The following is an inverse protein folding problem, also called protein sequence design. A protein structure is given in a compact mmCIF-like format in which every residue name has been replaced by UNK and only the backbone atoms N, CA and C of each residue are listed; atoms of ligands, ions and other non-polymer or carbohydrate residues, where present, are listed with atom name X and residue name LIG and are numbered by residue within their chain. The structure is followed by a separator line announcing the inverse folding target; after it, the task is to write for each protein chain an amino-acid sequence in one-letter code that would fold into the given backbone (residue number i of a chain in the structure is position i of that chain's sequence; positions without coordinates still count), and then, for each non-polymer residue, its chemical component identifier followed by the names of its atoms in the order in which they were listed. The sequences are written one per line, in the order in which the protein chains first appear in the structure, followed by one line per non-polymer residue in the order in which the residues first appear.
data_IF_551583084031
#
_entry.id   IF_551583084031
#
_cell.length_a   1.000
_cell.length_b   1.000
_cell.length_c   1.000
_cell.angle_alpha   90.00
_cell.angle_beta   90.00
_cell.angle_gamma   90.00
#
_symmetry.space_group_name_H-M   'P 1'
#
loop_
_entity.id
_entity.type
_entity.pdbx_description
1 polymer ?
#
# COMPACT_ATOMS: atom_id res chain seq x y z
N UNK A 1 17.45 -68.29 24.99
CA UNK A 1 16.32 -68.14 25.17
C UNK A 1 16.30 -66.11 24.30
N UNK A 2 16.39 -66.18 23.09
CA UNK A 2 16.82 -64.60 22.53
C UNK A 2 15.55 -63.86 21.94
N UNK A 3 14.57 -63.23 22.27
CA UNK A 3 13.81 -62.62 21.86
C UNK A 3 14.48 -61.40 20.87
N UNK A 4 14.18 -61.14 19.80
CA UNK A 4 14.61 -60.81 18.63
C UNK A 4 13.63 -59.22 19.05
N UNK A 5 13.06 -58.23 18.89
CA UNK A 5 12.14 -57.31 18.92
C UNK A 5 12.53 -56.62 17.37
N UNK A 6 11.58 -56.45 16.81
CA UNK A 6 11.37 -56.12 15.22
C UNK A 6 11.07 -54.52 15.69
N UNK A 7 11.69 -53.25 15.52
CA UNK A 7 11.26 -52.26 15.07
C UNK A 7 10.79 -51.96 13.75
N UNK A 8 9.93 -51.98 13.86
CA UNK A 8 8.71 -51.38 12.48
C UNK A 8 9.03 -49.85 12.28
N UNK A 9 9.72 -49.10 11.59
CA UNK A 9 10.19 -48.05 11.03
C UNK A 9 9.06 -47.42 9.95
N UNK A 10 7.66 -47.03 10.80
CA UNK A 10 6.41 -46.05 9.74
C UNK A 10 7.07 -45.03 8.85
N UNK A 11 7.28 -44.94 8.03
CA UNK A 11 7.61 -43.71 6.54
C UNK A 11 6.31 -43.03 6.92
N UNK A 12 6.24 -41.93 7.68
CA UNK A 12 5.33 -40.98 7.09
C UNK A 12 5.22 -40.01 5.66
N UNK A 13 4.21 -40.76 5.16
CA UNK A 13 4.40 -39.76 3.55
C UNK A 13 3.85 -38.48 3.76
N UNK A 14 4.78 -37.60 3.88
CA UNK A 14 4.40 -35.81 3.50
C UNK A 14 3.75 -35.86 2.58
N UNK A 15 2.19 -34.99 2.55
CA UNK A 15 1.37 -34.44 1.55
C UNK A 15 2.55 -33.45 0.52
N UNK A 16 2.97 -34.19 -0.26
CA UNK A 16 3.44 -33.35 -1.81
C UNK A 16 2.43 -31.70 -1.85
N UNK A 17 1.99 -31.07 -1.13
CA UNK A 17 2.08 -29.80 -1.44
C UNK A 17 1.72 -29.79 -2.96
N UNK A 18 0.10 -29.89 -3.95
CA UNK A 18 0.00 -29.75 -5.19
C UNK A 18 0.39 -28.41 -5.44
N UNK A 19 1.23 -28.19 -6.25
CA UNK A 19 0.89 -26.84 -7.02
C UNK A 19 -0.20 -26.79 -7.73
N UNK A 20 -1.36 -25.38 -6.82
CA UNK A 20 -2.31 -25.40 -7.05
C UNK A 20 -2.12 -24.48 -8.75
N UNK A 21 -2.95 -25.46 -9.27
CA UNK A 21 -3.03 -25.10 -10.77
C UNK A 21 -3.43 -23.26 -10.81
N UNK A 22 -2.59 -22.86 -11.57
CA UNK A 22 -3.25 -21.27 -11.99
C UNK A 22 -4.18 -21.06 -12.40
N UNK A 23 -5.26 -20.36 -11.93
CA UNK A 23 -6.60 -20.25 -12.40
C UNK A 23 -6.72 -20.05 -13.93
N UNK A 24 -7.57 -20.40 -14.80
CA UNK A 24 -7.26 -20.01 -16.44
C UNK A 24 -8.19 -18.68 -16.31
N UNK A 25 -7.86 -17.75 -17.05
CA UNK A 25 -8.47 -16.13 -16.96
C UNK A 25 -9.85 -16.26 -17.59
N UNK A 26 -10.74 -15.68 -17.12
CA UNK A 26 -12.10 -15.42 -17.80
C UNK A 26 -12.12 -14.48 -18.94
N UNK A 27 -11.18 -13.75 -18.87
CA UNK A 27 -11.20 -12.86 -20.23
C UNK A 27 -9.51 -12.77 -20.47
N UNK A 28 -9.14 -12.44 -21.75
CA UNK A 28 -7.36 -12.18 -22.30
C UNK A 28 -7.51 -10.70 -22.80
N UNK A 29 -6.94 -9.82 -22.18
CA UNK A 29 -6.80 -8.71 -23.11
C UNK A 29 -5.67 -8.34 -23.59
N UNK A 30 -5.67 -8.06 -25.15
CA UNK A 30 -4.53 -8.11 -26.11
C UNK A 30 -4.56 -6.19 -26.12
N UNK A 31 -3.33 -5.50 -25.82
CA UNK A 31 -3.64 -4.19 -26.02
C UNK A 31 -2.26 -3.59 -27.03
N UNK A 32 -2.57 -3.66 -27.61
CA UNK A 32 -0.98 -2.98 -29.18
C UNK A 32 -1.20 -1.47 -28.64
N UNK A 33 0.42 -1.07 -28.34
CA UNK A 33 0.36 0.37 -27.96
C UNK A 33 1.52 1.23 -29.23
N UNK A 34 0.40 2.00 -30.09
CA UNK A 34 1.25 2.81 -30.62
C UNK A 34 2.39 3.83 -30.22
N UNK A 35 3.08 4.24 -31.05
CA UNK A 35 4.47 5.27 -31.15
C UNK A 35 3.56 6.85 -29.65
N UNK A 36 2.48 7.20 -30.81
CA UNK A 36 1.63 8.13 -29.99
C UNK A 36 0.63 8.09 -29.34
N UNK A 37 0.94 6.57 -27.94
CA UNK A 37 -0.01 6.24 -27.08
C UNK A 37 -1.40 6.23 -27.61
N UNK A 38 -1.83 5.90 -28.80
CA UNK A 38 -3.10 4.75 -29.10
C UNK A 38 -2.95 3.48 -29.03
N UNK A 39 -3.86 3.42 -28.16
CA UNK A 39 -4.23 1.80 -27.72
C UNK A 39 -5.55 1.25 -28.71
N UNK A 40 -4.50 -0.17 -29.44
CA UNK A 40 -5.76 -0.49 -30.05
C UNK A 40 -6.09 -2.03 -29.40
N UNK A 41 -6.97 -2.31 -28.24
CA UNK A 41 -7.80 -3.29 -27.49
C UNK A 41 -8.71 -4.43 -27.73
N UNK A 42 -7.98 -5.63 -27.95
CA UNK A 42 -8.92 -6.93 -28.03
C UNK A 42 -9.52 -7.58 -26.46
N UNK A 43 -10.49 -7.73 -26.00
CA UNK A 43 -11.09 -8.57 -25.25
C UNK A 43 -11.75 -9.84 -26.24
N UNK A 44 -10.97 -10.72 -25.02
CA UNK A 44 -11.61 -12.29 -25.53
C UNK A 44 -12.19 -12.84 -24.30
N UNK A 45 -13.20 -12.77 -23.96
CA UNK A 45 -13.98 -13.64 -22.65
C UNK A 45 -14.71 -14.78 -22.81
N UNK A 46 -14.43 -15.94 -22.20
CA UNK A 46 -15.45 -17.00 -22.02
C UNK A 46 -16.41 -16.79 -21.17
N UNK A 47 -17.46 -16.93 -21.74
CA UNK A 47 -18.56 -16.30 -21.39
C UNK A 47 -19.81 -17.63 -22.41
N UNK A 48 -20.91 -17.68 -21.58
CA UNK A 48 -22.36 -18.37 -21.76
C UNK A 48 -23.32 -17.59 -22.30
N UNK A 49 -23.31 -16.32 -21.67
CA UNK A 49 -24.52 -15.18 -21.34
C UNK A 49 -23.36 -13.97 -22.09
N UNK A 50 -24.11 -13.08 -22.84
CA UNK A 50 -24.15 -11.71 -23.35
C UNK A 50 -23.34 -10.91 -22.37
N UNK A 51 -22.08 -10.13 -22.86
CA UNK A 51 -21.25 -9.17 -21.92
C UNK A 51 -21.99 -7.91 -22.14
N UNK A 52 -21.87 -7.01 -21.62
CA UNK A 52 -21.56 -5.85 -21.78
C UNK A 52 -19.94 -5.26 -21.12
N UNK A 53 -19.17 -3.75 -21.76
CA UNK A 53 -18.17 -3.67 -21.80
C UNK A 53 -18.74 -2.01 -21.38
N UNK A 54 -17.71 -1.78 -19.94
CA UNK A 54 -18.38 -0.36 -19.75
C UNK A 54 -17.19 0.84 -19.33
N UNK A 55 -17.24 2.18 -19.68
CA UNK A 55 -16.32 2.90 -19.57
C UNK A 55 -16.29 3.43 -17.64
N UNK A 56 -15.33 3.48 -17.11
CA UNK A 56 -15.70 3.89 -15.89
C UNK A 56 -15.96 5.14 -15.11
N UNK A 57 -15.51 6.17 -16.11
CA UNK A 57 -16.46 7.66 -16.44
C UNK A 57 -16.86 7.99 -17.71
N UNK A 58 -16.88 9.31 -17.80
CA UNK A 58 -17.72 10.06 -19.04
C UNK A 58 -16.05 10.40 -19.73
N UNK A 59 -15.13 10.73 -19.12
CA UNK A 59 -13.96 11.18 -19.84
C UNK A 59 -13.28 9.92 -20.30
N UNK A 60 -13.34 9.09 -19.62
CA UNK A 60 -12.87 7.55 -20.31
C UNK A 60 -13.59 7.39 -21.37
N UNK A 61 -15.04 7.19 -21.33
CA UNK A 61 -15.83 7.08 -22.51
C UNK A 61 -15.38 8.11 -23.57
N UNK A 62 -15.37 9.54 -23.48
CA UNK A 62 -15.32 10.17 -24.70
C UNK A 62 -13.78 10.06 -25.82
N UNK A 63 -12.93 9.50 -25.00
CA UNK A 63 -11.27 8.48 -26.03
C UNK A 63 -11.75 7.21 -26.31
N UNK A 64 -13.05 6.78 -26.24
CA UNK A 64 -12.80 5.21 -26.66
C UNK A 64 -13.71 5.08 -27.96
N UNK A 65 -13.03 4.44 -28.97
CA UNK A 65 -13.65 4.96 -30.31
C UNK A 65 -14.80 4.12 -30.56
N UNK A 66 -15.59 3.56 -29.80
CA UNK A 66 -16.59 2.43 -29.73
C UNK A 66 -16.93 2.37 -28.16
N UNK A 67 -18.01 3.71 -27.87
CA UNK A 67 -18.53 3.65 -26.39
C UNK A 67 -19.43 2.88 -26.41
N UNK A 68 -20.44 2.14 -27.44
CA UNK A 68 -21.67 1.13 -27.61
C UNK A 68 -21.49 0.15 -26.03
N UNK A 69 -22.30 0.48 -25.15
CA UNK A 69 -22.80 -0.24 -24.47
C UNK A 69 -23.65 -1.31 -24.23
N UNK A 70 -23.65 -1.91 -26.10
CA UNK A 70 -24.59 -2.81 -26.18
C UNK A 70 -23.96 -4.06 -25.70
N UNK A 71 -24.79 -5.31 -25.49
CA UNK A 71 -24.76 -6.67 -24.98
C UNK A 71 -24.48 -7.13 -26.31
N UNK A 72 -23.27 -7.48 -26.27
CA UNK A 72 -22.69 -8.87 -27.27
C UNK A 72 -22.42 -9.98 -26.75
N UNK A 73 -23.38 -10.94 -27.75
CA UNK A 73 -23.78 -12.37 -27.34
C UNK A 73 -22.35 -12.92 -27.74
N UNK A 74 -22.32 -14.34 -27.25
CA UNK A 74 -21.40 -14.79 -27.37
C UNK A 74 -21.35 -15.35 -28.73
N UNK A 75 -20.21 -15.93 -29.04
CA UNK A 75 -20.42 -16.94 -30.51
C UNK A 75 -19.03 -18.46 -30.06
N UNK A 76 -19.50 -19.17 -30.16
CA UNK A 76 -18.98 -20.40 -29.80
C UNK A 76 -18.37 -20.02 -28.22
N UNK A 77 -18.83 -19.62 -27.15
CA UNK A 77 -18.42 -19.50 -26.25
C UNK A 77 -17.54 -18.10 -25.84
N UNK A 78 -17.42 -17.58 -26.91
CA UNK A 78 -16.54 -16.16 -26.86
C UNK A 78 -17.25 -15.28 -26.60
N UNK A 79 -17.49 -14.48 -26.25
CA UNK A 79 -17.36 -12.62 -26.53
C UNK A 79 -16.26 -11.90 -26.64
N UNK A 80 -16.49 -11.44 -27.60
CA UNK A 80 -15.02 -10.54 -28.11
C UNK A 80 -15.84 -9.08 -28.42
N UNK A 81 -14.63 -7.85 -27.77
CA UNK A 81 -15.04 -6.87 -27.61
C UNK A 81 -13.72 -6.07 -28.33
N UNK A 82 -13.92 -5.45 -29.34
CA UNK A 82 -12.10 -4.41 -29.60
C UNK A 82 -12.62 -2.93 -29.47
N UNK A 83 -11.95 -2.28 -29.30
CA UNK A 83 -12.14 -0.69 -29.41
C UNK A 83 -10.69 0.07 -29.80
N UNK A 84 -10.74 1.07 -29.68
CA UNK A 84 -9.60 1.88 -29.91
C UNK A 84 -9.48 2.98 -28.74
N UNK A 85 -8.83 3.65 -28.08
CA UNK A 85 -8.49 4.47 -27.25
C UNK A 85 -6.68 5.59 -26.95
N UNK A 86 -7.88 6.57 -27.49
CA UNK A 86 -6.38 7.80 -27.38
C UNK A 86 -5.99 7.99 -26.27
N UNK A 87 -5.10 7.23 -25.35
CA UNK A 87 -4.56 7.19 -24.02
C UNK A 87 -3.92 8.88 -23.71
N UNK A 88 -3.20 9.44 -25.00
CA UNK A 88 -2.62 10.85 -24.85
C UNK A 88 -3.52 11.56 -24.38
N UNK A 89 -4.51 11.45 -25.63
CA UNK A 89 -5.54 12.81 -25.68
C UNK A 89 -5.91 12.83 -24.12
N UNK A 90 -7.01 11.78 -23.43
CA UNK A 90 -7.33 11.25 -21.86
C UNK A 90 -6.51 11.92 -20.95
N UNK A 91 -5.00 11.42 -21.01
CA UNK A 91 -4.24 11.98 -20.00
C UNK A 91 -3.81 13.31 -19.99
N UNK A 92 -3.80 14.28 -21.55
CA UNK A 92 -3.94 16.03 -21.12
C UNK A 92 -5.21 16.36 -20.85
N UNK A 93 -6.86 15.67 -20.95
CA UNK A 93 -7.76 16.56 -20.55
C UNK A 93 -8.02 16.14 -19.15
N UNK A 94 -7.65 15.06 -18.76
CA UNK A 94 -7.62 14.97 -17.09
C UNK A 94 -7.09 15.55 -16.36
N UNK A 95 -5.04 15.88 -16.78
CA UNK A 95 -3.98 16.10 -16.23
C UNK A 95 -4.09 16.06 -14.88
N UNK A 96 -4.09 15.12 -13.93
CA UNK A 96 -4.09 15.12 -12.88
C UNK A 96 -3.53 13.82 -12.70
N UNK A 97 -2.49 14.02 -11.60
CA UNK A 97 -1.45 12.64 -11.63
C UNK A 97 -2.18 11.06 -10.65
N UNK A 98 -3.68 11.99 -9.71
CA UNK A 98 -4.76 10.96 -9.59
C UNK A 98 -5.08 10.12 -10.17
N UNK A 99 -5.80 10.91 -11.68
CA UNK A 99 -6.59 10.51 -12.59
C UNK A 99 -6.09 9.85 -14.34
N UNK A 100 -4.81 10.58 -14.63
CA UNK A 100 -4.28 10.51 -15.38
C UNK A 100 -3.45 11.54 -15.43
N UNK A 101 -1.90 11.37 -16.03
CA UNK A 101 -0.91 12.53 -16.75
C UNK A 101 0.12 11.85 -17.41
N UNK A 102 0.21 12.61 -18.56
CA UNK A 102 1.40 12.79 -19.53
C UNK A 102 2.54 13.50 -19.35
N UNK A 103 3.69 12.70 -19.07
CA UNK A 103 5.32 13.39 -19.45
C UNK A 103 6.09 12.58 -20.24
N UNK A 104 6.44 13.60 -21.74
CA UNK A 104 7.05 12.91 -22.54
C UNK A 104 6.16 12.00 -22.83
N UNK A 105 7.01 11.10 -23.51
CA UNK A 105 6.30 9.76 -24.00
C UNK A 105 5.36 8.83 -23.43
N UNK A 106 5.53 9.28 -22.04
CA UNK A 106 5.11 8.69 -20.95
C UNK A 106 3.70 8.68 -20.81
N UNK A 107 2.57 7.58 -20.34
CA UNK A 107 1.34 8.31 -19.42
C UNK A 107 1.51 7.61 -18.27
N UNK A 108 1.00 7.64 -16.93
CA UNK A 108 0.57 6.86 -15.52
C UNK A 108 -0.70 7.19 -15.57
N UNK A 109 -1.76 6.19 -15.56
CA UNK A 109 -3.02 6.20 -15.13
C UNK A 109 -3.85 5.19 -14.30
N UNK A 110 -4.49 5.59 -13.66
CA UNK A 110 -5.42 4.24 -13.39
C UNK A 110 -5.80 3.13 -14.38
N UNK A 111 -5.87 1.54 -14.29
CA UNK A 111 -6.31 0.88 -15.22
C UNK A 111 -7.53 1.01 -16.03
N UNK A 112 -8.27 2.01 -14.80
CA UNK A 112 -9.88 2.22 -15.42
C UNK A 112 -9.78 3.36 -16.36
N UNK A 113 -8.45 4.27 -16.23
CA UNK A 113 -8.51 5.21 -16.72
C UNK A 113 -8.87 4.84 -18.54
N UNK A 114 -8.54 3.26 -18.99
CA UNK A 114 -8.11 3.15 -20.56
C UNK A 114 -8.90 1.73 -20.85
N UNK A 115 -8.86 0.89 -19.76
CA UNK A 115 -9.41 -0.66 -19.63
C UNK A 115 -11.01 -0.89 -19.26
N UNK A 116 -11.68 -1.29 -19.98
CA UNK A 116 -13.61 -1.02 -19.90
C UNK A 116 -13.24 -2.31 -19.00
N UNK A 117 -14.60 -2.07 -18.00
CA UNK A 117 -15.30 -3.26 -17.22
C UNK A 117 -15.79 -4.14 -18.16
N UNK A 118 -15.63 -5.40 -18.34
CA UNK A 118 -16.54 -6.06 -18.43
C UNK A 118 -17.84 -6.62 -17.61
N UNK A 119 -19.31 -6.74 -18.00
CA UNK A 119 -20.37 -6.46 -16.85
C UNK A 119 -21.25 -7.97 -17.66
N UNK A 120 -21.78 -8.51 -16.85
CA UNK A 120 -22.55 -9.70 -16.87
C UNK A 120 -21.74 -10.93 -16.60
N UNK A 121 -20.94 -11.02 -15.78
CA UNK A 121 -20.33 -12.39 -15.10
C UNK A 121 -20.96 -12.10 -13.65
N UNK A 122 -21.11 -13.54 -13.11
CA UNK A 122 -21.96 -13.32 -11.70
C UNK A 122 -20.72 -13.56 -10.71
N UNK A 123 -19.74 -13.41 -10.98
CA UNK A 123 -18.69 -13.10 -10.02
C UNK A 123 -17.29 -12.56 -10.57
N UNK A 124 -16.39 -11.79 -9.64
CA UNK A 124 -15.42 -11.44 -10.69
C UNK A 124 -14.52 -11.92 -11.59
N UNK A 125 -14.27 -11.34 -12.51
CA UNK A 125 -13.69 -11.87 -13.81
C UNK A 125 -12.22 -11.93 -13.46
N UNK A 126 -11.37 -12.70 -13.96
CA UNK A 126 -9.75 -12.84 -13.82
C UNK A 126 -10.21 -12.58 -15.14
N UNK A 127 -8.86 -11.04 -15.13
CA UNK A 127 -8.35 -10.99 -16.71
C UNK A 127 -7.00 -10.64 -16.76
N UNK A 128 -6.65 -11.01 -18.15
CA UNK A 128 -5.24 -11.25 -18.26
C UNK A 128 -4.55 -10.37 -19.37
N UNK A 129 -4.22 -9.33 -18.66
CA UNK A 129 -4.03 -8.14 -20.05
C UNK A 129 -2.56 -8.33 -20.54
N UNK A 130 -2.08 -8.42 -21.93
CA UNK A 130 -0.87 -8.37 -22.60
C UNK A 130 -0.71 -7.40 -23.44
N UNK A 131 0.35 -6.88 -23.00
CA UNK A 131 0.65 -5.65 -24.10
C UNK A 131 1.69 -5.92 -24.84
N UNK A 132 1.55 -5.14 -26.30
CA UNK A 132 2.70 -5.64 -27.02
C UNK A 132 2.94 -4.03 -27.63
N UNK A 133 4.29 -3.77 -27.37
CA UNK A 133 4.70 -2.64 -26.83
C UNK A 133 5.66 -2.17 -28.16
N UNK A 134 5.81 -0.83 -28.93
CA UNK A 134 7.42 -0.62 -29.68
C UNK A 134 8.04 -0.23 -29.32
N UNK A 135 9.57 -0.31 -30.15
CA UNK A 135 10.27 -0.49 -29.54
C UNK A 135 10.91 0.63 -28.37
N UNK A 136 11.02 0.35 -27.84
CA UNK A 136 12.04 1.66 -26.40
C UNK A 136 10.26 1.60 -25.91
N UNK A 137 9.85 1.73 -25.58
CA UNK A 137 8.50 1.61 -25.09
C UNK A 137 8.48 0.29 -23.91
N UNK A 138 8.21 0.64 -22.35
CA UNK A 138 7.60 -0.44 -21.38
C UNK A 138 6.15 -0.41 -21.00
N UNK A 139 5.49 -1.04 -20.10
CA UNK A 139 4.65 -1.04 -19.73
C UNK A 139 4.52 -1.51 -17.96
N UNK A 140 4.39 -0.93 -17.06
CA UNK A 140 4.54 -1.26 -16.02
C UNK A 140 3.13 -1.53 -14.73
N UNK A 141 3.09 -2.08 -14.22
CA UNK A 141 1.53 -1.91 -13.13
C UNK A 141 1.97 -2.99 -11.93
N UNK A 142 0.78 -2.53 -11.05
CA UNK A 142 1.18 -3.18 -9.65
C UNK A 142 0.05 -4.37 -9.75
N UNK A 143 0.05 -5.15 -11.00
CA UNK A 143 -0.67 -6.30 -11.10
C UNK A 143 -0.01 -7.69 -10.92
N UNK A 144 -0.16 -8.81 -10.74
CA UNK A 144 0.99 -9.93 -10.52
C UNK A 144 1.30 -10.18 -12.13
N UNK A 145 2.38 -10.54 -12.61
CA UNK A 145 2.90 -11.20 -13.84
C UNK A 145 2.33 -12.58 -13.63
N UNK A 146 1.82 -13.24 -14.36
CA UNK A 146 1.41 -15.11 -15.11
C UNK A 146 1.89 -14.80 -16.83
N UNK A 147 3.18 -15.65 -16.59
CA UNK A 147 3.57 -15.57 -17.86
C UNK A 147 4.18 -14.43 -18.25
N UNK A 148 3.50 -13.74 -19.75
CA UNK A 148 3.78 -12.58 -20.21
C UNK A 148 2.36 -11.61 -19.71
N UNK A 149 1.01 -11.95 -19.32
CA UNK A 149 0.39 -11.56 -18.77
C UNK A 149 0.67 -10.78 -17.56
N UNK A 150 -0.27 -9.11 -17.19
CA UNK A 150 -0.67 -9.30 -16.40
C UNK A 150 -1.66 -9.06 -15.87
N UNK A 151 -2.52 -9.89 -14.29
CA UNK A 151 -3.62 -10.47 -14.19
C UNK A 151 -4.08 -9.77 -12.71
N UNK A 152 -4.96 -8.99 -13.46
CA UNK A 152 -6.34 -8.02 -12.61
C UNK A 152 -7.26 -9.61 -12.38
N UNK A 153 -7.32 -9.61 -10.59
CA UNK A 153 -7.86 -10.67 -10.23
C UNK A 153 -8.60 -10.07 -8.78
N UNK A 154 -9.72 -10.49 -8.40
CA UNK A 154 -10.24 -10.14 -6.97
C UNK A 154 -10.74 -8.76 -6.75
N UNK A 155 -10.89 -8.11 -7.74
CA UNK A 155 -11.34 -6.72 -8.03
C UNK A 155 -11.80 -6.63 -9.08
N UNK A 156 -12.88 -5.45 -8.96
CA UNK A 156 -13.08 -4.65 -10.35
C UNK A 156 -12.52 -4.03 -11.46
N UNK A 157 -12.83 -3.77 -12.71
CA UNK A 157 -11.48 -2.93 -13.47
C UNK A 157 -11.82 -1.78 -12.77
N UNK A 158 -12.80 -0.88 -12.16
CA UNK A 158 -12.71 0.88 -12.04
C UNK A 158 -12.01 0.95 -10.52
N UNK A 159 -11.66 -0.01 -9.64
CA UNK A 159 -10.85 -0.30 -8.64
C UNK A 159 -9.33 -0.77 -9.00
N UNK A 160 -8.98 -1.06 -10.04
CA UNK A 160 -7.33 -1.44 -10.40
C UNK A 160 -6.70 -0.13 -10.03
N UNK A 161 -5.62 -0.62 -9.40
CA UNK A 161 -4.54 0.49 -9.29
C UNK A 161 -3.89 1.18 -11.16
N UNK A 162 -2.83 1.93 -10.85
CA UNK A 162 -1.69 2.61 -11.58
C UNK A 162 -1.33 1.50 -12.95
N UNK A 163 -1.47 2.27 -13.67
CA UNK A 163 -0.08 1.70 -14.79
C UNK A 163 0.72 2.86 -15.48
N UNK A 164 1.88 2.68 -15.83
CA UNK A 164 2.29 3.62 -16.76
C UNK A 164 2.85 2.45 -18.09
N UNK A 165 2.74 3.84 -19.35
CA UNK A 165 2.51 3.15 -20.25
C UNK A 165 3.54 4.25 -21.22
N UNK A 166 4.94 3.38 -22.11
CA UNK A 166 5.52 4.76 -22.52
C UNK A 166 7.00 4.67 -22.39
N UNK A 167 7.55 5.44 -22.78
CA UNK A 167 9.10 5.50 -22.38
C UNK A 167 9.41 6.19 -21.10
N UNK A 168 9.84 5.72 -20.25
CA UNK A 168 10.47 5.99 -18.85
C UNK A 168 11.56 4.98 -18.28
N UNK A 169 11.84 5.19 -17.56
CA UNK A 169 12.82 4.25 -16.77
C UNK A 169 12.39 3.22 -16.00
N UNK A 170 12.38 2.40 -16.30
CA UNK A 170 11.80 1.29 -15.11
C UNK A 170 12.73 0.44 -14.74
N UNK A 171 12.73 0.50 -13.10
CA UNK A 171 13.67 -0.39 -12.17
C UNK A 171 13.13 -1.55 -11.77
N UNK A 172 13.49 -2.83 -11.46
CA UNK A 172 12.53 -4.02 -10.26
C UNK A 172 13.69 -3.87 -9.35
N UNK A 173 13.41 -3.79 -8.57
CA UNK A 173 14.18 -3.97 -7.04
C UNK A 173 13.27 -4.58 -6.33
N UNK A 174 14.17 -6.14 -6.18
CA UNK A 174 13.78 -7.23 -4.98
C UNK A 174 13.62 -6.22 -3.67
N UNK A 175 12.08 -7.08 -2.80
CA UNK A 175 11.76 -7.13 -1.77
C UNK A 175 11.80 -7.97 -0.97
N UNK A 176 11.91 -8.13 0.03
CA UNK A 176 11.66 -9.69 1.31
C UNK A 176 10.26 -9.71 0.88
N UNK A 177 9.61 -10.83 0.92
CA UNK A 177 8.55 -11.55 0.86
C UNK A 177 7.83 -11.08 2.38
N UNK A 178 6.08 -10.68 2.21
CA UNK A 178 5.37 -10.51 3.22
C UNK A 178 5.02 -11.61 4.66
N UNK A 179 6.37 -10.88 5.73
CA UNK A 179 6.64 -11.73 6.59
C UNK A 179 7.68 -12.71 6.66
N UNK A 180 8.37 -12.64 5.15
CA UNK A 180 9.51 -13.48 5.27
C UNK A 180 10.76 -13.02 6.47
N UNK A 181 10.90 -11.83 7.09
CA UNK A 181 11.84 -11.65 7.95
C UNK A 181 11.79 -12.35 9.12
N UNK A 182 10.65 -12.62 9.67
CA UNK A 182 10.10 -12.85 10.72
C UNK A 182 11.31 -14.49 10.92
N UNK A 183 11.46 -14.75 12.20
CA UNK A 183 12.05 -15.95 12.81
C UNK A 183 11.44 -17.02 12.09
N UNK A 184 12.19 -17.93 11.67
CA UNK A 184 12.03 -19.12 11.21
C UNK A 184 11.29 -19.10 9.70
N UNK A 185 10.87 -18.01 9.51
CA UNK A 185 10.02 -18.02 7.86
C UNK A 185 11.20 -17.75 6.89
N UNK A 186 10.93 -18.14 5.56
CA UNK A 186 11.60 -17.60 3.95
C UNK A 186 10.48 -17.76 3.26
N UNK A 187 10.67 -16.93 2.27
CA UNK A 187 9.12 -16.91 0.79
C UNK A 187 10.50 -16.20 -0.25
N UNK A 188 10.29 -16.15 -1.47
CA UNK A 188 10.51 -16.34 -2.33
C UNK A 188 10.55 -14.29 -2.48
N UNK A 189 11.69 -13.80 -2.89
CA UNK A 189 10.95 -12.68 -3.08
C UNK A 189 10.58 -12.03 -3.82
N UNK A 190 9.82 -10.98 -3.67
CA UNK A 190 8.32 -9.96 -4.18
C UNK A 190 9.62 -8.94 -5.04
N UNK A 191 8.95 -8.42 -5.51
CA UNK A 191 8.93 -7.46 -6.97
C UNK A 191 8.47 -5.96 -6.75
N UNK A 192 9.08 -5.03 -6.53
CA UNK A 192 8.71 -3.82 -6.28
C UNK A 192 9.32 -2.83 -7.95
N UNK A 193 8.04 -2.68 -9.06
CA UNK A 193 8.36 -2.16 -10.24
C UNK A 193 8.18 -0.54 -9.70
N UNK A 194 9.67 0.13 -10.40
CA UNK A 194 9.55 1.45 -9.96
C UNK A 194 9.52 2.24 -11.51
N UNK A 195 8.55 3.02 -11.88
CA UNK A 195 8.44 3.81 -12.83
C UNK A 195 8.99 5.20 -12.11
N UNK A 196 9.79 5.98 -13.44
CA UNK A 196 9.99 7.04 -12.98
C UNK A 196 9.62 7.87 -14.44
N UNK A 197 8.83 9.23 -14.37
CA UNK A 197 8.77 9.62 -15.32
C UNK A 197 9.55 10.40 -16.43
N UNK A 198 9.58 10.52 -17.48
CA UNK A 198 9.89 11.68 -18.05
C UNK A 198 9.95 13.08 -17.50
N UNK A 199 11.33 13.70 -17.22
CA UNK A 199 11.51 14.59 -16.67
C UNK A 199 12.98 15.33 -15.89
N UNK A 200 13.18 13.86 -15.26
CA UNK A 200 14.46 14.32 -14.33
C UNK A 200 15.56 14.13 -15.01
N UNK A 201 16.78 14.55 -14.85
CA UNK A 201 18.42 14.39 -14.87
C UNK A 201 18.65 12.75 -14.21
N UNK A 202 19.26 12.39 -15.14
CA UNK A 202 20.02 11.19 -15.16
C UNK A 202 20.99 10.74 -13.85
N UNK A 203 20.95 11.72 -12.64
CA UNK A 203 21.86 11.57 -11.53
C UNK A 203 20.59 11.81 -10.82
N UNK A 204 19.24 12.70 -11.06
CA UNK A 204 18.30 12.58 -9.95
C UNK A 204 17.45 11.38 -9.99
N UNK A 205 17.22 10.67 -11.21
CA UNK A 205 16.59 9.19 -11.49
C UNK A 205 17.85 8.43 -10.90
N UNK A 206 18.95 8.29 -10.81
CA UNK A 206 19.57 7.55 -9.62
C UNK A 206 19.52 7.49 -8.40
N UNK A 207 19.28 9.13 -7.78
CA UNK A 207 18.79 9.44 -6.47
C UNK A 207 17.38 8.65 -5.79
N UNK A 208 16.73 8.78 -6.91
CA UNK A 208 15.10 8.41 -7.23
C UNK A 208 15.11 6.81 -6.41
N UNK A 209 15.96 5.91 -7.43
CA UNK A 209 15.86 4.90 -7.20
C UNK A 209 16.45 4.55 -6.16
N UNK A 210 17.60 4.60 -5.13
CA UNK A 210 18.79 5.05 -3.77
C UNK A 210 17.35 4.85 -3.35
N UNK A 211 16.70 6.49 -3.21
CA UNK A 211 15.30 6.62 -2.24
C UNK A 211 14.43 5.23 -1.81
N UNK A 212 13.66 5.44 -3.00
CA UNK A 212 12.98 3.99 -3.23
C UNK A 212 13.54 2.96 -2.45
N UNK A 213 14.58 2.73 -3.02
CA UNK A 213 15.08 0.72 -2.43
C UNK A 213 14.98 1.44 -0.59
N UNK A 214 15.89 2.31 -0.87
CA UNK A 214 15.76 2.51 1.56
C UNK A 214 14.37 2.54 1.63
N UNK A 215 13.64 3.13 1.17
CA UNK A 215 12.65 3.86 2.02
C UNK A 215 11.50 2.15 2.04
N UNK A 216 11.86 1.12 0.93
CA UNK A 216 11.26 0.15 1.29
C UNK A 216 12.18 -1.10 1.97
N UNK A 217 13.21 -0.25 1.90
CA UNK A 217 14.03 -1.21 3.03
C UNK A 217 13.50 -1.40 4.67
N UNK A 218 13.57 -0.36 4.62
CA UNK A 218 13.06 0.57 6.06
C UNK A 218 11.45 -0.23 6.29
N UNK A 219 10.38 -0.01 5.34
CA UNK A 219 9.19 -0.30 5.24
C UNK A 219 9.89 -1.76 5.45
N UNK A 220 9.88 -2.91 4.91
CA UNK A 220 10.29 -4.17 4.79
C UNK A 220 11.18 -4.39 6.50
N UNK A 221 11.43 -3.79 7.18
CA UNK A 221 11.86 -3.94 8.27
C UNK A 221 11.00 -3.79 9.81
N UNK A 222 10.32 -3.29 9.06
CA UNK A 222 8.91 -2.63 10.55
C UNK A 222 7.77 -3.97 10.49
N UNK A 223 7.65 -3.89 8.78
CA UNK A 223 6.30 -5.27 8.81
C UNK A 223 6.88 -6.50 8.47
N UNK A 224 8.25 -6.89 8.80
CA UNK A 224 8.77 -8.20 9.04
C UNK A 224 8.75 -8.72 7.41
N UNK A 225 8.94 -8.06 6.76
CA UNK A 225 9.27 -8.21 5.32
C UNK A 225 7.87 -7.18 4.42
N UNK A 226 8.57 -7.35 3.18
CA UNK A 226 7.49 -6.04 2.07
C UNK A 226 5.89 -6.53 2.50
N UNK A 227 5.47 -5.06 2.48
CA UNK A 227 3.61 -5.62 2.47
C UNK A 227 2.95 -6.35 1.22
N UNK A 228 3.91 -6.39 0.50
CA UNK A 228 3.15 -6.55 -1.07
C UNK A 228 4.11 -7.63 -2.04
N UNK A 229 3.75 -8.73 -2.35
CA UNK A 229 4.81 -9.42 -3.29
C UNK A 229 4.86 -8.66 -4.79
N UNK A 230 3.89 -8.27 -4.85
CA UNK A 230 4.49 -7.42 -6.73
C UNK A 230 3.82 -5.80 -5.86
N UNK A 231 4.44 -4.94 -6.65
CA UNK A 231 4.14 -3.91 -6.51
C UNK A 231 4.39 -2.59 -7.77
N UNK A 232 3.75 -1.79 -7.76
CA UNK A 232 4.60 -0.29 -8.66
C UNK A 232 4.45 1.26 -7.94
N UNK A 233 5.68 1.88 -8.13
CA UNK A 233 5.75 2.65 -7.67
C UNK A 233 5.65 3.57 -8.91
N UNK A 234 5.14 4.60 -8.78
CA UNK A 234 5.39 5.59 -10.25
C UNK A 234 5.78 7.23 -9.88
N UNK A 235 7.04 7.31 -9.91
CA UNK A 235 7.23 8.75 -9.48
C UNK A 235 7.09 9.88 -10.84
N UNK A 236 6.26 10.92 -10.90
CA UNK A 236 5.59 12.12 -11.27
C UNK A 236 6.64 13.23 -11.05
N UNK A 237 7.63 13.55 -12.69
CA UNK A 237 8.36 15.13 -12.46
C UNK A 237 7.30 16.52 -12.43
N UNK A 238 7.54 17.20 -10.99
CA UNK A 238 6.61 18.25 -11.10
C UNK A 238 7.99 19.61 -10.83
N UNK A 239 7.28 20.83 -11.08
CA UNK A 239 8.12 22.00 -10.81
C UNK A 239 8.46 22.40 -9.34
N UNK A 240 9.30 21.66 -8.62
CA UNK A 240 8.95 22.44 -6.86
C UNK A 240 10.61 21.36 -6.66
N UNK A 241 10.75 22.26 -5.59
CA UNK A 241 11.95 21.81 -4.69
C UNK A 241 11.73 20.94 -3.52
N UNK A 242 10.46 19.52 -3.38
CA UNK A 242 10.50 18.84 -2.56
C UNK A 242 9.82 17.88 -3.16
N UNK A 243 8.61 16.92 -2.31
CA UNK A 243 8.10 15.49 -2.79
C UNK A 243 6.63 16.45 -2.69
N UNK A 244 5.85 16.05 -3.51
CA UNK A 244 4.36 16.49 -3.26
C UNK A 244 3.41 15.75 -2.88
N UNK A 245 2.28 15.58 -3.60
CA UNK A 245 1.33 14.77 -3.19
C UNK A 245 1.57 13.35 -3.73
N UNK A 246 1.02 12.26 -2.65
CA UNK A 246 1.17 11.57 -2.90
C UNK A 246 -0.42 10.02 -2.67
N UNK A 247 -0.62 8.92 -3.51
CA UNK A 247 -1.95 8.65 -3.33
C UNK A 247 -1.45 7.09 -3.87
N UNK A 248 -2.07 5.83 -3.07
CA UNK A 248 -1.81 4.52 -2.94
C UNK A 248 -3.25 4.32 -3.27
N UNK A 249 -2.98 3.24 -4.49
CA UNK A 249 -4.36 2.38 -4.99
C UNK A 249 -4.10 0.96 -4.92
N UNK A 250 -5.22 0.25 -4.40
CA UNK A 250 -4.33 -1.46 -4.50
C UNK A 250 -4.89 -2.38 -4.67
N UNK A 251 -6.25 -2.12 -5.63
CA UNK A 251 -7.46 -2.89 -6.50
C UNK A 251 -6.56 -3.83 -7.49
N UNK A 252 -6.45 -5.30 -7.19
CA UNK A 252 -5.77 -6.05 -8.03
C UNK A 252 -4.66 -6.59 -7.95
N UNK A 253 -3.61 -5.49 -7.08
CA UNK A 253 -2.24 -5.12 -6.38
C UNK A 253 -1.69 -3.83 -5.88
N UNK A 254 -1.01 -4.14 -5.16
CA UNK A 254 -0.51 -2.61 -4.60
C UNK A 254 0.36 -1.02 -5.71
N UNK A 255 -0.01 -0.10 -5.96
CA UNK A 255 0.20 1.13 -6.34
C UNK A 255 0.34 2.16 -5.91
N UNK A 256 1.37 2.69 -5.94
CA UNK A 256 2.09 4.10 -5.04
C UNK A 256 2.15 4.65 -6.16
N UNK A 257 1.56 6.68 -6.49
CA UNK A 257 2.15 7.33 -6.94
C UNK A 257 2.33 8.80 -6.48
N UNK A 258 3.37 8.99 -6.52
CA UNK A 258 4.35 10.14 -5.58
C UNK A 258 4.86 11.22 -6.73
N UNK A 259 4.32 12.69 -6.57
CA UNK A 259 4.83 13.90 -7.51
C UNK A 259 6.10 13.99 -6.69
N UNK A 260 7.25 14.19 -7.30
CA UNK A 260 8.49 14.71 -6.91
C UNK A 260 9.01 15.96 -7.83
N UNK A 261 9.82 16.83 -6.97
CA UNK A 261 10.50 17.86 -7.79
C UNK A 261 11.28 17.83 -8.12
N UNK A 262 11.71 18.30 -9.72
CA UNK A 262 12.65 17.96 -10.39
C UNK A 262 13.87 18.82 -9.74
N UNK A 263 14.04 19.79 -9.02
CA UNK A 263 14.83 20.15 -8.05
C UNK A 263 14.96 19.90 -6.67
N UNK A 264 14.39 18.82 -6.25
CA UNK A 264 14.39 18.33 -5.18
C UNK A 264 16.21 17.70 -4.81
N UNK A 265 16.80 18.20 -3.73
CA UNK A 265 17.71 17.79 -3.32
C UNK A 265 17.86 16.39 -2.71
N UNK A 266 19.04 15.52 -2.55
CA UNK A 266 18.82 14.19 -2.09
C UNK A 266 18.30 14.22 -0.49
N UNK A 267 18.91 15.10 0.57
CA UNK A 267 18.62 15.41 1.53
C UNK A 267 17.06 15.31 1.98
N UNK A 268 15.95 16.18 1.15
CA UNK A 268 15.12 16.50 1.18
C UNK A 268 14.21 15.08 0.82
N UNK A 269 14.84 14.69 -0.21
CA UNK A 269 13.89 13.27 -0.59
C UNK A 269 13.96 12.51 1.04
N UNK A 270 15.36 12.30 1.64
CA UNK A 270 15.72 11.60 2.77
C UNK A 270 14.18 11.63 4.14
N UNK A 271 14.36 13.32 3.97
CA UNK A 271 13.54 13.99 4.94
C UNK A 271 12.01 13.99 4.65
N UNK A 272 11.44 13.76 3.41
CA UNK A 272 10.29 13.78 3.01
C UNK A 272 9.94 12.69 3.94
N UNK A 273 8.24 12.08 4.29
CA UNK A 273 7.64 11.75 4.26
C UNK A 273 6.20 11.17 3.80
N UNK A 274 6.09 11.45 2.73
CA UNK A 274 4.99 10.95 1.59
C UNK A 274 5.52 9.57 1.12
N UNK A 275 6.37 9.17 0.68
CA UNK A 275 6.71 8.13 0.31
C UNK A 275 6.48 6.79 1.36
N UNK A 276 7.05 7.09 2.28
CA UNK A 276 6.94 5.84 3.57
C UNK A 276 5.52 6.30 4.38
N UNK A 277 4.46 7.11 4.17
CA UNK A 277 3.63 7.64 4.46
C UNK A 277 2.47 6.35 3.36
N UNK A 278 2.66 6.64 2.29
CA UNK A 278 1.97 5.53 1.09
C UNK A 278 2.22 4.45 0.60
N UNK A 279 3.66 3.58 1.52
CA UNK A 279 3.93 2.34 1.38
C UNK A 279 3.28 1.57 2.66
N UNK A 280 3.20 2.72 3.53
CA UNK A 280 1.94 2.02 4.79
C UNK A 280 1.26 1.64 4.06
N UNK A 281 -0.19 2.41 3.57
CA UNK A 281 -0.75 2.27 3.09
C UNK A 281 -1.13 0.59 2.47
N UNK A 282 -0.20 0.29 1.79
CA UNK A 282 -0.03 -1.21 0.96
C UNK A 282 -0.24 -1.86 1.34
N UNK A 283 0.24 -1.93 3.38
CA UNK A 283 -0.06 -2.92 4.20
C UNK A 283 -1.39 -3.63 4.95
N UNK A 284 -2.38 -2.47 4.36
CA UNK A 284 -3.42 -2.11 5.38
C UNK A 284 -4.47 -2.54 4.18
N UNK A 285 -5.92 -3.10 4.16
CA UNK A 285 -7.08 -2.73 3.66
C UNK A 285 -7.72 -1.86 3.78
N UNK A 286 -8.43 -1.59 2.44
CA UNK A 286 -9.25 -0.41 2.26
C UNK A 286 -10.51 -0.58 3.64
N UNK A 287 -10.24 0.27 4.90
CA UNK A 287 -11.36 0.39 5.99
C UNK A 287 -12.82 0.63 5.26
N UNK A 288 -13.81 -0.10 5.38
CA UNK A 288 -15.37 0.80 5.22
C UNK A 288 -15.94 1.34 6.35
N UNK A 289 -16.93 1.57 6.02
CA UNK A 289 -18.29 2.65 7.35
C UNK A 289 -16.82 3.64 7.63
N UNK A 290 -16.71 5.09 7.01
CA UNK A 290 -16.21 6.29 7.49
C UNK A 290 -14.64 5.59 8.29
N UNK A 291 -14.13 4.59 7.83
CA UNK A 291 -12.66 4.18 8.42
C UNK A 291 -11.65 4.96 7.81
N UNK A 292 -11.76 6.07 7.13
CA UNK A 292 -10.72 6.58 6.52
C UNK A 292 -9.54 7.29 7.65
N UNK A 293 -10.26 7.43 8.70
CA UNK A 293 -9.53 8.14 10.31
C UNK A 293 -8.48 6.74 10.59
N UNK A 294 -8.62 5.47 10.61
CA UNK A 294 -8.24 4.57 10.77
C UNK A 294 -6.59 4.16 9.94
N UNK A 295 -6.76 4.68 8.56
CA UNK A 295 -5.90 3.97 7.75
C UNK A 295 -5.06 5.17 7.76
N UNK A 296 -5.46 6.84 7.45
CA UNK A 296 -4.61 7.72 7.79
C UNK A 296 -4.14 8.03 8.98
N UNK A 297 -4.73 7.50 9.97
CA UNK A 297 -4.08 7.82 11.28
C UNK A 297 -3.17 6.81 11.77
N UNK A 298 -2.81 6.05 11.20
CA UNK A 298 -2.20 4.68 11.07
C UNK A 298 -0.70 4.77 10.17
N UNK A 299 -1.16 5.14 9.02
CA UNK A 299 0.23 5.73 8.20
C UNK A 299 0.80 7.09 8.90
N UNK A 300 -0.07 7.56 9.13
CA UNK A 300 0.51 8.87 10.08
C UNK A 300 1.37 8.58 11.65
N UNK A 301 0.74 7.46 12.24
CA UNK A 301 1.52 7.29 13.61
C UNK A 301 2.70 6.54 13.40
N UNK A 302 2.68 5.56 12.47
CA UNK A 302 3.75 4.50 11.59
C UNK A 302 4.63 5.25 11.04
N UNK A 303 4.62 6.39 10.18
CA UNK A 303 5.71 6.86 9.41
C UNK A 303 6.70 7.24 10.29
N UNK A 304 6.92 8.12 11.44
CA UNK A 304 7.57 8.72 11.65
C UNK A 304 8.57 7.61 12.61
N UNK A 305 7.89 6.58 13.24
CA UNK A 305 8.27 5.34 13.61
C UNK A 305 9.20 4.28 12.70
N UNK A 306 8.73 4.26 11.28
CA UNK A 306 9.77 3.32 10.49
C UNK A 306 11.05 4.83 10.35
N UNK A 307 10.65 5.59 10.43
CA UNK A 307 12.09 6.75 10.19
C UNK A 307 12.73 6.45 11.04
N UNK A 308 12.34 6.72 12.46
CA UNK A 308 13.12 6.32 13.51
C UNK A 308 13.82 5.29 13.74
N UNK A 309 13.43 3.86 13.82
CA UNK A 309 13.81 2.42 13.62
C UNK A 309 14.75 2.12 12.03
N UNK A 310 14.60 3.46 11.17
CA UNK A 310 15.76 3.49 10.28
C UNK A 310 17.20 4.07 10.21
N UNK A 311 16.71 4.85 11.52
CA UNK A 311 18.34 5.96 11.84
C UNK A 311 17.63 7.13 11.56
N UNK A 312 16.52 7.72 10.64
CA UNK A 312 16.35 8.73 9.96
C UNK A 312 15.88 9.86 10.82
N UNK A 313 15.14 9.85 11.96
CA UNK A 313 14.77 10.36 12.93
C UNK A 313 14.99 10.17 14.54
N UNK A 314 15.74 10.95 15.24
CA UNK A 314 15.59 10.73 16.69
C UNK A 314 14.05 10.46 17.35
N UNK A 315 14.32 10.17 18.56
CA UNK A 315 13.29 9.84 19.73
C UNK A 315 12.46 10.97 19.91
N UNK A 316 13.38 12.51 20.76
CA UNK A 316 12.94 13.50 20.44
C UNK A 316 12.09 14.03 18.92
N UNK A 317 12.74 13.92 17.95
CA UNK A 317 11.88 14.39 16.29
C UNK A 317 10.55 13.77 16.43
N UNK A 318 10.23 11.95 16.53
CA UNK A 318 9.56 11.55 16.81
C UNK A 318 7.91 12.29 17.84
N UNK A 319 8.44 12.41 18.68
CA UNK A 319 7.54 13.25 20.11
C UNK A 319 6.95 14.67 19.67
N UNK A 320 8.26 14.88 19.59
CA UNK A 320 8.17 16.88 18.87
C UNK A 320 6.95 16.82 17.33
N UNK A 321 6.92 16.05 16.84
CA UNK A 321 5.91 15.92 15.45
C UNK A 321 4.60 15.93 16.35
N UNK A 322 4.14 14.59 17.16
CA UNK A 322 2.90 14.30 17.69
C UNK A 322 2.27 15.02 19.13
N UNK A 323 3.58 15.58 19.45
CA UNK A 323 3.08 16.94 20.47
C UNK A 323 2.26 18.17 19.54
N UNK A 324 3.29 18.70 18.22
CA UNK A 324 2.72 19.55 17.98
C UNK A 324 1.45 19.40 17.36
N UNK A 325 1.21 18.13 16.56
CA UNK A 325 0.06 17.71 15.60
C UNK A 325 -0.98 17.28 16.07
N UNK A 326 -1.24 16.47 16.90
CA UNK A 326 -2.02 15.82 17.16
C UNK A 326 -3.35 16.66 18.12
N UNK A 327 -2.98 17.63 18.59
CA UNK A 327 -4.10 18.61 18.81
C UNK A 327 -5.26 18.95 18.00
N UNK A 328 -4.85 19.34 16.97
CA UNK A 328 -5.60 19.30 15.16
C UNK A 328 -6.80 18.34 15.02
N UNK A 329 -5.98 16.91 15.97
CA UNK A 329 -7.54 15.32 15.62
C UNK A 329 -8.38 15.52 16.56
N UNK A 330 -8.19 16.22 17.80
CA UNK A 330 -8.87 15.89 19.57
C UNK A 330 -10.36 16.39 19.33
N UNK A 331 -10.64 17.36 18.93
CA UNK A 331 -12.09 17.15 18.65
C UNK A 331 -12.42 16.28 17.64
N UNK A 332 -12.35 15.77 16.74
CA UNK A 332 -12.86 14.70 16.77
C UNK A 332 -13.39 13.56 17.27
N UNK A 333 -12.55 13.52 18.87
CA UNK A 333 -12.66 12.20 19.77
C UNK A 333 -14.27 12.68 20.98
N UNK A 334 -14.54 14.28 20.33
CA UNK A 334 -15.69 14.68 21.15
C UNK A 334 -17.12 14.17 20.31
N UNK A 335 -16.93 14.24 18.82
CA UNK A 335 -17.69 14.23 17.95
C UNK A 335 -18.08 12.69 17.12
N UNK A 336 -16.98 11.75 17.66
CA UNK A 336 -16.78 10.65 17.30
C UNK A 336 -16.32 10.38 15.71
N UNK A 337 -15.07 9.56 15.84
CA UNK A 337 -13.73 9.72 14.61
C UNK A 337 -15.12 9.54 13.20
N UNK A 338 -16.34 8.63 13.31
CA UNK A 338 -16.75 8.47 12.04
C UNK A 338 -16.87 9.79 11.64
N UNK A 339 -17.15 11.12 12.25
CA UNK A 339 -17.06 12.56 11.48
C UNK A 339 -16.00 13.04 11.35
N UNK A 340 -14.56 12.51 11.39
CA UNK A 340 -13.63 12.82 11.21
C UNK A 340 -13.87 13.71 10.06
N UNK A 341 -12.79 14.69 9.77
CA UNK A 341 -12.42 14.95 8.38
C UNK A 341 -11.41 15.80 8.06
N UNK A 342 -10.70 15.90 6.55
CA UNK A 342 -9.30 16.54 6.86
C UNK A 342 -8.21 15.90 7.54
N UNK A 343 -7.64 16.97 7.92
CA UNK A 343 -6.18 16.61 9.24
C UNK A 343 -7.14 16.01 10.49
N UNK A 344 -8.51 15.82 10.67
CA UNK A 344 -8.32 15.06 11.73
C UNK A 344 -8.45 13.45 11.27
N UNK A 345 -8.61 13.09 10.16
CA UNK A 345 -8.91 11.87 10.19
C UNK A 345 -7.28 11.35 10.40
N UNK A 346 -6.27 12.55 10.11
CA UNK A 346 -4.34 11.76 10.23
C UNK A 346 -4.44 11.81 11.73
N UNK A 347 -4.72 12.92 12.60
CA UNK A 347 -4.23 13.46 13.77
C UNK A 347 -5.02 12.39 14.87
N UNK A 348 -6.62 12.66 14.37
CA UNK A 348 -7.06 11.85 15.74
C UNK A 348 -7.11 10.52 15.33
N UNK A 349 -6.66 10.07 14.41
CA UNK A 349 -6.03 8.17 13.77
C UNK A 349 -5.39 7.81 14.75
N UNK A 350 -4.09 8.99 14.33
CA UNK A 350 -2.49 8.75 15.05
C UNK A 350 -2.64 9.12 16.61
N UNK A 351 -3.43 9.40 17.01
CA UNK A 351 -3.77 9.50 18.38
C UNK A 351 -4.55 8.20 18.60
N UNK A 352 -5.48 7.81 18.63
CA UNK A 352 -6.13 6.39 18.15
C UNK A 352 -5.07 5.22 18.41
N UNK A 353 -3.88 5.35 17.58
CA UNK A 353 -3.35 3.81 17.03
C UNK A 353 -2.10 4.38 18.10
N UNK A 354 -1.50 5.60 18.99
CA UNK A 354 -0.78 5.68 19.76
C UNK A 354 -1.37 5.12 21.17
N UNK A 355 -3.28 5.64 21.68
CA UNK A 355 -3.51 5.07 22.97
C UNK A 355 -3.78 2.95 22.63
N UNK A 356 -3.65 2.78 21.25
CA UNK A 356 -3.74 1.48 20.94
C UNK A 356 -2.50 0.89 21.28
N UNK A 357 -1.15 1.15 20.61
CA UNK A 357 0.01 0.60 21.36
C UNK A 357 0.45 0.67 22.32
N UNK A 358 -0.16 2.02 23.25
CA UNK A 358 0.07 1.91 24.53
C UNK A 358 -0.68 0.43 25.62
N UNK A 359 -2.31 0.60 24.89
CA UNK A 359 -3.07 -0.46 25.61
C UNK A 359 -2.15 -1.41 25.57
N UNK A 360 -2.03 -2.52 24.34
CA UNK A 360 -1.16 -3.42 24.22
C UNK A 360 -0.23 -3.95 24.73
N UNK A 361 0.85 -2.85 24.87
CA UNK A 361 2.36 -3.24 25.32
C UNK A 361 1.77 -3.52 26.61
N UNK A 362 0.82 -2.28 27.61
CA UNK A 362 0.31 -2.55 29.03
C UNK A 362 -0.32 -4.29 29.21
N UNK A 363 -1.50 -4.25 28.06
CA UNK A 363 -1.73 -5.22 28.59
C UNK A 363 -1.19 -6.72 28.37
N UNK A 364 -0.20 -6.83 27.38
CA UNK A 364 1.09 -7.64 27.19
C UNK A 364 2.21 -7.75 28.06
N UNK A 365 2.47 -6.93 29.07
CA UNK A 365 3.57 -6.41 28.95
C UNK A 365 4.69 -6.16 28.58
N UNK A 366 4.39 -5.87 27.61
CA UNK A 366 5.70 -5.47 26.35
C UNK A 366 5.82 -6.21 25.10
N UNK A 367 5.25 -7.48 25.04
CA UNK A 367 5.40 -8.68 24.44
C UNK A 367 4.89 -8.38 23.21
N UNK A 368 3.88 -7.67 23.41
CA UNK A 368 3.09 -7.10 21.88
C UNK A 368 2.88 -5.64 21.83
N UNK A 369 2.86 -4.80 20.86
CA UNK A 369 2.60 -3.78 20.17
C UNK A 369 1.88 -3.87 18.60
N UNK A 370 1.51 -2.13 18.52
CA UNK A 370 0.79 -2.02 17.22
C UNK A 370 1.22 -2.79 15.93
N UNK A 371 2.35 -2.28 16.13
CA UNK A 371 3.46 -3.80 14.95
C UNK A 371 3.19 -5.05 14.97
N UNK A 372 2.84 -5.68 16.18
CA UNK A 372 2.10 -7.06 15.77
C UNK A 372 0.84 -7.38 15.21
N UNK A 373 -0.16 -6.22 16.06
CA UNK A 373 -1.49 -6.12 15.51
C UNK A 373 -1.47 -5.79 14.13
N UNK A 374 -0.92 -4.93 13.39
CA UNK A 374 -0.94 -4.74 12.43
C UNK A 374 -0.34 -5.75 10.96
N UNK A 375 0.91 -6.45 11.57
CA UNK A 375 1.56 -7.20 10.58
C UNK A 375 0.67 -8.64 10.86
N UNK A 376 0.07 -9.05 11.79
CA UNK A 376 -0.33 -10.14 11.63
C UNK A 376 -1.52 -10.49 11.15
N UNK A 377 -2.58 -8.76 10.99
CA UNK A 377 -3.89 -8.76 10.22
C UNK A 377 -3.40 -8.70 8.68
N UNK A 378 -2.22 -8.10 8.04
CA UNK A 378 -1.72 -8.18 7.10
C UNK A 378 -1.38 -9.75 6.85
N UNK A 379 -0.97 -10.50 7.54
CA UNK A 379 -0.34 -12.05 7.38
C UNK A 379 -1.47 -12.81 7.19
N UNK A 380 -2.73 -12.51 8.11
CA UNK A 380 -4.18 -13.10 7.83
C UNK A 380 -5.02 -13.38 6.46
N UNK A 381 -3.57 -12.18 5.67
CA UNK A 381 -4.76 -11.86 4.76
C UNK A 381 -5.72 -10.48 4.10
N UNK A 382 -5.36 -9.82 5.29
CA UNK A 382 -6.07 -8.48 5.20
C UNK A 382 -4.76 -7.01 4.81
N UNK A 383 -4.64 -7.49 3.48
CA UNK A 383 -3.56 -6.46 2.83
C UNK A 383 -4.41 -5.98 1.60
N UNK A 384 -3.62 -4.79 1.40
CA UNK A 384 -4.41 -3.76 0.36
C UNK A 384 -5.27 -4.02 -0.58
N UNK A 385 -5.11 -4.90 -1.13
CA UNK A 385 -6.60 -5.19 -2.10
C UNK A 385 -8.02 -5.59 -1.23
N UNK A 386 -7.72 -5.80 -0.35
CA UNK A 386 -9.07 -6.33 0.61
C UNK A 386 -9.86 -5.09 1.24
N UNK A 387 -11.32 -5.65 1.50
CA UNK A 387 -12.26 -4.35 1.96
C UNK A 387 -12.71 -5.10 3.09
N UNK A 388 -12.77 -4.30 4.34
CA UNK A 388 -13.23 -4.63 5.58
C UNK A 388 -14.04 -3.60 6.31
N UNK A 389 -15.19 -3.90 7.33
CA UNK A 389 -15.50 -2.99 7.71
C UNK A 389 -14.23 -2.07 9.51
N UNK A 390 -14.62 -1.58 10.20
CA UNK A 390 -14.07 -1.20 11.00
C UNK A 390 -13.74 -2.40 12.32
N UNK A 391 -14.84 -2.70 12.96
CA UNK A 391 -15.01 -3.39 14.00
C UNK A 391 -14.27 -4.79 13.52
N UNK A 392 -14.38 -5.22 11.72
CA UNK A 392 -13.79 -5.96 11.51
C UNK A 392 -11.90 -6.04 11.51
N UNK A 393 -11.58 -5.47 11.31
CA UNK A 393 -10.01 -4.97 11.00
C UNK A 393 -9.38 -5.00 12.73
N UNK A 394 -10.24 -4.26 13.22
CA UNK A 394 -10.37 -3.98 15.22
C UNK A 394 -10.34 -5.84 15.45
N UNK A 395 -10.95 -6.17 15.41
CA UNK A 395 -11.43 -7.99 15.90
C UNK A 395 -9.61 -8.73 15.12
N UNK A 396 -9.77 -8.71 14.03
CA UNK A 396 -7.92 -9.12 13.29
C UNK A 396 -7.22 -8.91 14.46
N UNK A 397 -6.73 -6.86 14.57
CA UNK A 397 -5.62 -6.80 15.04
C UNK A 397 -5.66 -7.65 16.53
N UNK A 398 -6.89 -7.60 17.11
CA UNK A 398 -6.91 -8.22 18.39
C UNK A 398 -6.47 -9.50 18.40
N UNK A 399 -6.94 -10.10 18.02
CA UNK A 399 -6.32 -11.68 17.64
C UNK A 399 -5.10 -11.94 17.15
N UNK A 400 -4.34 -10.82 16.16
CA UNK A 400 -3.07 -10.87 16.40
C UNK A 400 -2.17 -10.10 17.31
N UNK A 401 -2.36 -9.61 17.82
CA UNK A 401 -1.71 -9.19 19.41
C UNK A 401 -2.48 -10.22 20.64
N UNK A 402 -3.10 -10.68 20.77
CA UNK A 402 -3.87 -11.59 21.90
C UNK A 402 -4.35 -10.72 22.77
N UNK A 403 -4.93 -9.53 22.36
CA UNK A 403 -5.46 -8.48 22.99
C UNK A 403 -7.32 -8.22 22.58
N UNK A 404 -7.56 -7.40 23.48
CA UNK A 404 -9.02 -7.00 22.98
C UNK A 404 -8.79 -4.90 22.84
N UNK A 405 -7.47 -4.92 22.97
CA UNK A 405 -7.66 -3.64 22.83
C UNK A 405 -8.48 -2.63 21.98
N UNK A 406 -7.81 -2.89 20.43
CA UNK A 406 -8.48 -1.73 19.42
C UNK A 406 -10.06 -1.88 19.36
N UNK A 407 -10.38 -3.46 19.91
CA UNK A 407 -12.25 -3.54 19.71
C UNK A 407 -12.82 -2.18 21.08
N UNK A 408 -12.15 -2.71 22.30
CA UNK A 408 -12.27 -2.16 22.71
C UNK A 408 -12.17 -0.30 22.74
N UNK A 409 -10.94 -0.07 22.19
CA UNK A 409 -11.20 1.46 21.62
C UNK A 409 -12.52 2.24 20.92
N UNK A 410 -12.76 1.09 19.31
CA UNK A 410 -13.31 0.91 18.80
C UNK A 410 -14.58 1.48 19.47
N UNK A 411 -14.95 0.65 20.52
CA UNK A 411 -16.85 0.47 20.94
C UNK A 411 -16.51 2.01 21.85
N UNK A 412 -15.42 2.70 22.04
CA UNK A 412 -15.19 3.74 22.76
C UNK A 412 -15.00 4.88 22.24
N UNK A 413 -14.58 5.22 20.96
CA UNK A 413 -14.17 6.19 20.39
C UNK A 413 -15.04 6.57 18.36
N UNK A 414 -15.23 5.22 18.37
CA UNK A 414 -16.06 4.95 17.00
C UNK A 414 -17.18 4.92 17.13
N UNK A 415 -18.15 4.00 18.06
CA UNK A 415 -19.52 3.49 18.89
C UNK A 415 -20.27 4.69 19.26
N UNK A 416 -19.05 5.47 20.41
CA UNK A 416 -19.32 5.94 21.48
C UNK A 416 -18.50 8.06 21.13
N UNK A 417 -18.55 8.47 21.79
CA UNK A 417 -18.14 9.97 21.94
C UNK A 417 -17.55 10.09 23.09
N UNK A 418 -15.88 10.29 23.45
CA UNK A 418 -15.26 10.30 24.66
C UNK A 418 -13.89 11.39 24.21
N UNK A 419 -13.88 12.45 25.22
CA UNK A 419 -13.22 12.90 24.94
C UNK A 419 -11.52 12.77 25.49
N UNK A 420 -10.42 12.93 24.60
CA UNK A 420 -8.96 12.73 24.64
C UNK A 420 -8.17 13.60 26.30
N UNK A 421 -7.36 13.41 26.44
CA UNK A 421 -6.55 14.12 27.63
C UNK A 421 -5.12 13.68 26.89
N UNK A 422 -4.77 14.79 26.55
CA UNK A 422 -2.84 14.49 25.69
C UNK A 422 -2.26 14.86 26.53
N UNK A 423 -2.40 16.06 27.55
CA UNK A 423 -1.22 16.47 28.17
C UNK A 423 -1.71 15.43 29.20
N UNK A 424 -2.80 14.72 29.98
CA UNK A 424 -2.59 13.37 30.82
C UNK A 424 -2.16 12.46 30.11
N UNK A 425 -1.45 12.37 28.68
CA UNK A 425 -1.14 11.23 28.02
C UNK A 425 0.45 11.75 28.18
N UNK A 426 0.24 12.32 27.74
CA UNK A 426 1.99 13.11 27.60
C UNK A 426 2.66 13.13 28.65
N UNK A 427 2.34 13.35 30.24
CA UNK A 427 2.77 13.40 31.31
C UNK A 427 3.17 12.43 31.79
N UNK A 428 1.79 11.45 31.53
CA UNK A 428 2.23 9.65 31.59
C UNK A 428 3.66 8.84 30.72
N UNK A 429 3.65 9.19 29.72
CA UNK A 429 4.51 8.98 28.95
C UNK A 429 5.70 9.35 29.50
N UNK A 430 6.26 10.92 29.87
CA UNK A 430 7.15 11.61 29.98
C UNK A 430 7.58 12.50 28.95
N UNK A 431 6.70 13.39 28.47
CA UNK A 431 7.26 13.43 27.24
C UNK A 431 6.38 14.77 27.65
N UNK A 432 7.60 16.28 27.33
CA UNK A 432 7.01 17.90 27.90
C UNK A 432 7.97 18.20 26.59
N UNK A 433 7.02 19.41 26.70
CA UNK A 433 7.94 20.40 25.50
C UNK A 433 8.10 21.63 26.24
N UNK A 434 9.74 21.73 26.85
CA UNK A 434 10.30 22.82 27.02
C UNK A 434 11.02 23.83 26.08
N UNK A 435 10.72 24.92 26.31
CA UNK A 435 11.11 25.87 25.20
C UNK A 435 11.39 25.46 23.67
N UNK A 436 10.47 24.61 23.32
CA UNK A 436 10.28 24.65 21.76
C UNK A 436 10.83 23.01 21.93
N UNK A 437 11.35 22.52 22.80
CA UNK A 437 12.00 21.20 22.96
C UNK A 437 11.44 20.15 23.27
N UNK A 438 11.59 18.72 22.88
CA UNK A 438 10.93 17.72 23.61
C UNK A 438 12.24 17.06 24.74
N UNK A 439 11.25 17.12 25.83
CA UNK A 439 12.23 16.62 26.93
C UNK A 439 11.85 15.18 27.37
N UNK A 440 12.70 14.23 27.67
CA UNK A 440 12.02 13.02 27.95
C UNK A 440 12.46 12.22 28.99
N UNK A 441 11.14 12.24 30.06
CA UNK A 441 11.30 11.81 31.34
C UNK A 441 11.64 10.09 31.20
N UNK A 442 12.55 9.94 31.56
CA UNK A 442 13.12 7.85 31.96
C UNK A 442 12.19 7.24 33.17
N UNK A 443 11.99 8.41 33.91
CA UNK A 443 11.08 7.99 35.56
C UNK A 443 9.38 7.76 35.26
N UNK A 444 8.92 8.05 34.44
CA UNK A 444 7.56 8.22 34.19
C UNK A 444 6.96 7.23 34.00
N UNK A 445 5.57 6.82 34.36
CA UNK A 445 4.75 5.73 34.60
C UNK A 445 5.36 4.81 33.76
N UNK A 446 4.78 5.57 31.99
CA UNK A 446 4.90 4.64 31.34
C UNK A 446 6.10 5.33 30.11
N UNK A 447 7.44 5.47 30.42
CA UNK A 447 8.65 6.14 29.94
C UNK A 447 9.04 5.03 28.85
N UNK A 448 9.01 3.37 29.84
CA UNK A 448 9.64 2.56 29.25
C UNK A 448 8.36 1.48 27.72
N UNK A 449 7.17 2.05 27.67
CA UNK A 449 6.22 2.05 26.28
C UNK A 449 6.60 3.51 25.40
N UNK A 450 6.88 4.40 26.10
CA UNK A 450 7.24 5.17 25.18
C UNK A 450 8.76 5.12 24.12
N UNK A 451 9.59 4.81 24.71
CA UNK A 451 10.90 4.10 24.61
C UNK A 451 10.47 2.95 23.46
N UNK A 452 9.74 1.47 23.90
CA UNK A 452 9.59 0.62 23.08
C UNK A 452 8.82 1.13 21.97
N UNK A 453 7.98 2.10 21.59
CA UNK A 453 7.29 2.72 20.85
C UNK A 453 7.96 2.94 19.11
N UNK A 454 9.28 3.84 19.90
CA UNK A 454 9.83 4.36 18.72
C UNK A 454 10.59 3.29 18.14
N UNK A 455 11.90 3.04 19.57
CA UNK A 455 13.13 2.28 19.15
C UNK A 455 12.67 0.45 19.00
N UNK A 456 11.22 0.05 19.61
CA UNK A 456 11.25 -1.21 19.45
C UNK A 456 11.39 -2.58 20.57
N UNK A 457 10.88 -3.28 20.60
CA UNK A 457 10.75 -3.98 21.94
C UNK A 457 12.91 -4.28 22.77
N UNK A 458 12.39 -4.46 23.50
CA UNK A 458 14.05 -4.60 24.16
C UNK A 458 14.35 -6.04 23.63
N UNK A 459 15.84 -6.06 23.10
CA UNK A 459 16.64 -6.92 22.38
C UNK A 459 16.28 -7.13 21.19
N UNK A 460 15.26 -6.13 20.64
CA UNK A 460 15.33 -6.48 18.66
C UNK A 460 15.59 -4.93 18.91
N UNK A 461 17.08 -4.41 18.50
CA UNK A 461 17.36 -3.09 18.30
C UNK A 461 16.81 -2.84 16.67
N UNK A 462 16.75 -1.24 16.53
CA UNK A 462 16.26 -0.82 15.10
C UNK A 462 16.82 -1.66 14.08
N UNK A 463 16.76 -2.09 13.05
CA UNK A 463 17.81 -2.18 11.50
C UNK A 463 17.66 -1.20 10.85
N UNK A 464 19.13 -0.04 11.03
CA UNK A 464 19.09 0.80 10.46
C UNK A 464 19.68 0.93 9.10
N UNK A 465 18.86 1.70 8.30
CA UNK A 465 19.51 1.74 6.66
C UNK A 465 19.98 3.17 6.96
N UNK A 466 21.27 2.88 6.34
CA UNK A 466 22.11 3.86 6.44
C UNK A 466 21.54 5.14 5.36
N UNK A 467 21.99 6.54 5.28
CA UNK A 467 21.74 7.24 4.35
C UNK A 467 23.00 7.51 3.49
N UNK A 468 22.23 7.95 2.60
CA UNK A 468 23.43 7.78 0.96
C UNK A 468 25.14 8.49 1.55
N UNK A 469 24.98 9.70 2.38
CA UNK A 469 25.88 10.55 2.68
C UNK A 469 26.66 9.96 4.19
N UNK A 470 26.18 8.60 4.63
CA UNK A 470 26.87 7.97 6.01
C UNK A 470 27.98 7.13 5.66
N UNK A 471 27.66 7.15 4.05
CA UNK A 471 28.72 5.80 3.59
C UNK A 471 30.00 5.91 3.57
#
# INVERSE_FOLDING_TARGET
MFLRSFLATMAVALPVLGQQAVPVPDCTVDVAVAKNLRLDVVYRCRSTAALTFAPDDQDVASNVSSSSSARIEPVNGIVEKRYRYDLAEYARAVNSPAAGIKRGDTVLAPIPGWLLEPRGFDHLPVIDIRAQLPEGFSFAAGLPKVGDAWRLAGTRVGFAGYSAIGRFTLEEIAVPAPGSLRPGKAGEPGVLRLAILDGFSKEAAADLVDWVRRTAQAEANYWQGFTARQMMVGLVPVQRAGVGYGRTVSGGGATVMVEVGTSVDRRRLFNDWVLVHELIHTGMPYVRGRGTWMMEGAATYIEPIIRARAGWKTEEEVWKEWVDNMPRGVAAFASGLPNASGQQNYWAGATFMLMADIGMRRASNGAKGLEDCLAGALWSGLDAPQTVQVSDYAAACDRAAGTTVMTELVDRYYRSTQAVDLEALWKELGVAEVGGRIVLDDGAPSARWRKMIVMGPPGTPPKPVKLPWES
#
